data_IF_545562913455
#
_entry.id   IF_545562913455
#
_cell.length_a   1.000
_cell.length_b   1.000
_cell.length_c   1.000
_cell.angle_alpha   90.00
_cell.angle_beta   90.00
_cell.angle_gamma   90.00
#
_symmetry.space_group_name_H-M   'P 1'
#
loop_
_entity.id
_entity.type
_entity.pdbx_description
1 polymer ?
#
# COMPACT_ATOMS: atom_id res chain seq x y z
N UNK A 1 18.39 -2.86 -1.01
CA UNK A 1 19.68 -4.03 -1.60
C UNK A 1 18.82 -5.33 -1.95
N UNK A 2 18.85 -6.05 -2.86
CA UNK A 2 18.30 -7.61 -3.28
C UNK A 2 20.16 -8.76 -3.34
N UNK A 3 20.52 -8.78 -2.16
CA UNK A 3 21.94 -9.74 -2.14
C UNK A 3 21.32 -10.96 -2.31
N UNK A 4 22.34 -11.99 -3.03
CA UNK A 4 22.45 -13.24 -3.11
C UNK A 4 21.22 -14.19 -4.56
N UNK A 5 21.40 -13.19 -4.88
CA UNK A 5 20.48 -14.02 -6.11
C UNK A 5 19.01 -13.56 -6.54
N UNK A 6 18.87 -12.93 -5.73
CA UNK A 6 17.09 -12.92 -6.37
C UNK A 6 17.28 -11.64 -6.72
N UNK A 7 16.40 -11.64 -8.03
CA UNK A 7 16.48 -10.96 -9.54
C UNK A 7 14.73 -10.18 -8.79
N UNK A 8 15.32 -8.58 -9.36
CA UNK A 8 14.03 -7.41 -8.95
C UNK A 8 12.91 -7.86 -9.68
N UNK A 9 11.53 -8.27 -9.28
CA UNK A 9 10.53 -8.22 -9.70
C UNK A 9 9.51 -6.73 -10.48
N UNK A 10 10.26 -5.96 -10.41
CA UNK A 10 9.94 -4.37 -10.95
C UNK A 10 9.21 -3.92 -9.52
N UNK A 11 8.70 -2.28 -10.14
CA UNK A 11 7.89 -2.11 -8.80
C UNK A 11 7.03 -2.24 -8.43
N UNK A 12 6.23 -3.25 -9.01
CA UNK A 12 5.02 -3.71 -7.89
C UNK A 12 4.11 -3.22 -7.87
N UNK A 13 3.38 -3.03 -6.68
CA UNK A 13 1.78 -2.23 -6.39
C UNK A 13 2.52 -0.66 -6.29
N UNK A 14 1.67 -0.03 -7.78
CA UNK A 14 1.87 1.47 -7.41
C UNK A 14 0.64 2.32 -7.09
N UNK A 15 0.01 2.79 -6.13
CA UNK A 15 -1.32 3.67 -5.96
C UNK A 15 -1.16 4.35 -6.82
N UNK A 16 -1.97 5.05 -7.28
CA UNK A 16 -2.41 6.83 -8.03
C UNK A 16 -2.76 7.28 -6.64
N UNK A 17 -3.47 7.24 -5.95
CA UNK A 17 -3.95 7.73 -4.50
C UNK A 17 -2.65 8.14 -3.90
N UNK A 18 -2.51 9.38 -3.37
CA UNK A 18 -1.90 9.71 -2.14
C UNK A 18 -2.09 10.82 -1.41
N UNK A 19 -2.42 11.08 -0.16
CA UNK A 19 -2.53 12.29 0.65
C UNK A 19 -1.39 12.96 0.76
N UNK A 20 -1.77 14.29 0.76
CA UNK A 20 -0.39 15.15 1.18
C UNK A 20 -0.98 16.32 1.56
N UNK A 21 -1.06 16.73 2.58
CA UNK A 21 -1.75 17.57 3.14
C UNK A 21 -1.26 19.49 2.67
N UNK A 22 -0.47 19.26 1.62
CA UNK A 22 0.15 20.59 1.23
C UNK A 22 -0.29 20.63 -0.71
N UNK A 23 -1.53 19.92 -0.89
CA UNK A 23 -1.64 20.05 -2.37
C UNK A 23 -0.72 18.92 -3.14
N UNK A 24 0.49 19.29 -2.92
CA UNK A 24 1.56 18.66 -4.18
C UNK A 24 1.06 17.06 -4.38
N UNK A 25 0.95 16.74 -5.06
CA UNK A 25 0.59 15.78 -5.35
C UNK A 25 2.12 15.06 -5.92
N UNK A 26 2.96 14.89 -4.80
CA UNK A 26 4.07 13.56 -4.89
C UNK A 26 3.81 12.15 -5.02
N UNK A 27 3.87 11.37 -6.27
CA UNK A 27 3.60 10.40 -6.40
C UNK A 27 4.70 9.15 -5.48
N UNK A 28 5.01 9.15 -4.76
CA UNK A 28 5.79 7.90 -4.08
C UNK A 28 5.13 6.69 -3.35
N UNK A 29 4.67 6.23 -4.61
CA UNK A 29 3.87 4.90 -4.56
C UNK A 29 4.60 3.68 -4.20
N UNK A 30 5.55 3.77 -5.11
CA UNK A 30 6.28 2.42 -4.85
C UNK A 30 7.56 2.54 -3.92
N UNK A 31 8.11 1.48 -3.65
CA UNK A 31 9.40 1.32 -3.00
C UNK A 31 10.75 1.83 -3.36
N UNK A 32 10.34 2.38 -5.16
CA UNK A 32 11.16 2.21 -6.04
C UNK A 32 10.71 3.82 -6.95
N UNK A 33 10.61 4.55 -6.59
CA UNK A 33 10.06 6.06 -7.36
C UNK A 33 11.09 6.17 -8.62
N UNK A 34 11.78 5.97 -8.50
CA UNK A 34 12.79 6.16 -10.01
C UNK A 34 12.63 5.54 -11.12
N UNK A 35 11.79 4.36 -10.59
CA UNK A 35 11.23 3.12 -12.13
C UNK A 35 10.13 3.88 -12.44
N UNK A 36 9.42 4.05 -11.81
CA UNK A 36 8.13 4.20 -12.36
C UNK A 36 7.71 5.62 -11.62
N UNK A 37 6.85 6.49 -12.85
CA UNK A 37 6.19 8.00 -12.52
C UNK A 37 4.96 7.70 -12.82
N UNK A 38 4.16 9.04 -12.18
CA UNK A 38 3.00 8.75 -12.87
C UNK A 38 2.75 10.73 -13.13
N UNK A 39 1.87 11.24 -13.65
CA UNK A 39 1.39 12.40 -14.22
C UNK A 39 0.39 12.48 -14.19
N UNK A 40 -0.75 13.50 -13.62
CA UNK A 40 -2.07 13.73 -13.94
C UNK A 40 -2.49 15.38 -13.82
N UNK A 41 -3.71 15.79 -14.41
CA UNK A 41 -3.96 17.48 -13.77
C UNK A 41 -4.83 17.05 -12.70
N UNK A 42 -4.35 18.14 -11.46
CA UNK A 42 -4.44 18.10 -10.55
C UNK A 42 -5.83 18.91 -10.44
N UNK A 43 -6.50 19.77 -11.42
CA UNK A 43 -7.51 19.87 -11.46
C UNK A 43 -8.82 19.07 -11.92
N UNK A 44 -8.26 18.34 -12.53
CA UNK A 44 -9.24 16.75 -13.13
C UNK A 44 -8.94 16.01 -12.66
N UNK A 45 -8.45 15.63 -11.85
CA UNK A 45 -8.04 14.46 -10.70
C UNK A 45 -8.15 14.75 -9.40
N UNK A 46 -8.91 13.76 -7.99
CA UNK A 46 -8.77 14.51 -7.00
C UNK A 46 -8.34 12.38 -6.44
N UNK A 47 -7.20 12.96 -5.82
CA UNK A 47 -6.78 12.02 -5.14
C UNK A 47 -7.97 12.03 -3.36
N UNK A 48 -8.08 10.55 -3.50
CA UNK A 48 -9.20 10.14 -2.48
C UNK A 48 -8.85 9.09 -0.90
N UNK A 49 -8.50 9.90 0.01
CA UNK A 49 -7.79 8.88 1.47
C UNK A 49 -8.75 7.69 2.05
N UNK A 50 -9.88 7.75 2.00
CA UNK A 50 -11.00 6.70 2.18
C UNK A 50 -11.22 5.44 1.53
N UNK A 51 -10.79 4.43 2.26
CA UNK A 51 -10.15 3.19 1.77
C UNK A 51 -11.73 2.62 1.54
N UNK A 52 -12.72 2.77 0.66
CA UNK A 52 -13.92 2.23 0.41
C UNK A 52 -13.32 1.23 -1.14
N UNK A 53 -12.28 1.13 -1.41
CA UNK A 53 -11.62 0.94 -3.08
C UNK A 53 -10.43 0.78 -3.15
N UNK A 54 -10.00 -0.09 -3.53
CA UNK A 54 -8.37 -0.85 -3.78
C UNK A 54 -7.81 -1.34 -2.57
N UNK A 55 -6.19 -1.43 -3.05
CA UNK A 55 -5.35 -1.87 -1.83
C UNK A 55 -5.43 -0.94 -0.85
N UNK A 56 -4.95 0.34 -1.19
CA UNK A 56 -5.06 1.70 -0.71
C UNK A 56 -5.84 3.03 -1.60
N UNK A 57 -5.08 3.94 -1.30
CA UNK A 57 -5.68 5.13 -1.29
C UNK A 57 -5.85 4.84 -3.37
N UNK A 58 -6.78 5.86 -3.60
CA UNK A 58 -7.27 6.01 -4.94
C UNK A 58 -7.82 7.02 -5.58
N UNK A 59 -7.59 7.56 -6.83
CA UNK A 59 -8.05 8.96 -7.64
C UNK A 59 -9.12 8.83 -8.65
N UNK A 60 -10.10 10.25 -8.14
CA UNK A 60 -11.42 9.98 -9.14
C UNK A 60 -11.25 11.19 -10.02
N UNK A 61 -11.65 11.15 -11.05
CA UNK A 61 -11.83 12.08 -12.15
C UNK A 61 -12.98 13.04 -12.42
N UNK A 62 -13.05 14.62 -12.48
CA UNK A 62 -14.00 14.85 -12.13
C UNK A 62 -14.12 15.67 -13.32
N UNK A 63 -13.34 14.86 -14.65
CA UNK A 63 -13.47 15.60 -16.12
C UNK A 63 -13.67 14.32 -16.90
N UNK A 64 -14.15 14.50 -18.27
CA UNK A 64 -13.75 13.10 -18.95
C UNK A 64 -12.49 14.07 -19.57
N UNK A 65 -12.12 12.88 -20.66
CA UNK A 65 -10.96 12.99 -21.20
C UNK A 65 -9.28 13.37 -20.50
N UNK A 66 -9.51 13.12 -19.01
CA UNK A 66 -8.88 13.38 -18.14
C UNK A 66 -7.59 12.14 -17.94
N UNK A 67 -6.54 12.46 -18.68
CA UNK A 67 -5.25 11.94 -18.91
C UNK A 67 -4.73 11.44 -17.12
N UNK A 68 -4.35 10.10 -17.42
CA UNK A 68 -3.46 9.75 -16.28
C UNK A 68 -1.98 9.50 -17.30
N UNK A 69 -1.21 9.60 -17.44
CA UNK A 69 0.23 9.26 -17.93
C UNK A 69 1.12 8.40 -16.82
N UNK A 70 1.52 7.22 -17.07
CA UNK A 70 2.62 6.55 -16.30
C UNK A 70 3.50 6.27 -17.08
N UNK A 71 4.76 6.86 -16.54
CA UNK A 71 6.15 6.64 -17.09
C UNK A 71 7.12 5.32 -16.41
N UNK A 72 7.37 4.62 -17.47
CA UNK A 72 8.38 3.14 -16.86
C UNK A 72 9.58 3.85 -17.30
N UNK A 73 10.38 4.19 -16.57
CA UNK A 73 12.40 3.79 -16.87
C UNK A 73 12.99 3.08 -16.96
N UNK A 74 12.31 1.97 -17.06
CA UNK A 74 13.01 0.34 -17.02
C UNK A 74 11.86 -0.53 -17.83
N UNK A 75 12.50 -1.50 -18.49
CA UNK A 75 11.81 -2.87 -19.08
C UNK A 75 10.79 -3.37 -17.82
N UNK A 76 9.84 -3.59 -18.39
CA UNK A 76 8.52 -4.51 -17.79
C UNK A 76 8.21 -5.45 -18.71
N UNK A 77 7.47 -6.70 -18.16
CA UNK A 77 6.70 -7.68 -18.70
C UNK A 77 5.70 -6.92 -18.80
N UNK A 78 4.56 -7.18 -17.88
CA UNK A 78 3.57 -6.40 -18.02
C UNK A 78 3.03 -5.30 -17.02
N UNK A 79 1.86 -4.54 -17.22
CA UNK A 79 1.34 -3.57 -16.45
C UNK A 79 0.02 -3.65 -15.47
N UNK A 80 -0.57 -3.82 -14.81
CA UNK A 80 -2.25 -4.50 -15.01
C UNK A 80 -2.83 -2.86 -14.38
N UNK A 81 -3.49 -2.46 -14.80
CA UNK A 81 -4.47 -1.28 -14.55
C UNK A 81 -5.51 -1.84 -13.09
N UNK A 82 -5.51 -1.52 -11.90
CA UNK A 82 -6.46 -1.42 -11.04
C UNK A 82 -7.48 -0.23 -11.08
N UNK A 83 -8.43 -0.65 -11.19
CA UNK A 83 -9.97 0.08 -11.05
C UNK A 83 -11.15 -0.59 -10.42
N UNK A 84 -12.07 0.32 -10.34
CA UNK A 84 -13.50 0.16 -10.16
C UNK A 84 -14.22 -0.02 -11.15
N UNK A 85 -14.84 -1.01 -11.02
CA UNK A 85 -16.40 -0.51 -11.78
C UNK A 85 -17.70 -0.60 -11.27
N UNK A 86 -18.59 0.12 -11.44
CA UNK A 86 -20.00 0.25 -10.84
C UNK A 86 -20.88 0.70 -11.83
N UNK A 87 -21.75 0.56 -11.30
CA UNK A 87 -23.07 1.14 -12.60
C UNK A 87 -23.19 2.26 -13.01
N UNK A 88 -22.33 3.43 -12.47
CA UNK A 88 -22.27 4.54 -13.51
C UNK A 88 -20.82 4.55 -14.25
N UNK A 89 -20.26 4.09 -13.93
CA UNK A 89 -18.97 3.91 -14.56
C UNK A 89 -19.28 3.89 -16.26
N UNK A 90 -18.44 4.54 -16.71
CA UNK A 90 -18.06 4.48 -18.49
C UNK A 90 -16.78 3.90 -18.89
N UNK A 91 -16.58 4.03 -19.94
CA UNK A 91 -15.45 3.54 -20.56
C UNK A 91 -14.22 4.71 -20.15
N UNK A 92 -13.28 3.80 -20.25
CA UNK A 92 -11.90 4.29 -20.74
C UNK A 92 -11.36 3.77 -21.32
N UNK A 93 -9.82 4.31 -21.93
CA UNK A 93 -9.28 3.78 -22.63
C UNK A 93 -7.80 3.88 -22.20
N UNK A 94 -6.97 2.92 -22.73
CA UNK A 94 -5.29 2.96 -22.49
C UNK A 94 -4.92 2.52 -23.85
N UNK A 95 -3.06 3.88 -24.06
CA UNK A 95 -2.49 3.45 -24.94
C UNK A 95 -0.88 3.33 -24.20
N UNK A 96 -0.82 2.27 -25.33
CA UNK A 96 1.32 2.23 -24.87
C UNK A 96 2.25 3.31 -25.90
N UNK A 97 2.87 4.09 -25.29
CA UNK A 97 3.73 5.52 -26.10
C UNK A 97 2.34 5.98 -26.57
N UNK A 98 2.59 6.38 -28.10
CA UNK A 98 1.63 7.27 -28.98
C UNK A 98 1.35 5.99 -30.06
N UNK A 99 0.81 5.02 -29.29
CA UNK A 99 0.25 3.53 -30.10
C UNK A 99 -2.00 3.88 -30.49
N UNK A 100 -1.66 3.04 -31.10
CA UNK A 100 -3.09 2.91 -30.75
C UNK A 100 -3.94 2.57 -29.20
N UNK A 101 -5.62 3.22 -29.08
CA UNK A 101 -5.85 3.34 -28.09
C UNK A 101 -6.76 1.82 -27.83
N UNK A 102 -6.54 1.10 -26.56
CA UNK A 102 -7.68 -0.07 -26.08
C UNK A 102 -9.09 0.53 -25.58
N UNK A 103 -9.99 0.18 -25.80
CA UNK A 103 -10.83 0.69 -24.96
C UNK A 103 -11.60 -0.61 -23.90
N UNK A 104 -11.67 -0.17 -22.58
CA UNK A 104 -12.22 -1.09 -21.55
C UNK A 104 -13.63 -0.80 -21.07
N UNK A 105 -14.53 -1.50 -20.80
CA UNK A 105 -15.64 -1.11 -20.25
C UNK A 105 -15.53 -1.46 -19.05
N UNK A 106 -15.41 -0.22 -18.12
CA UNK A 106 -15.89 -0.30 -16.64
C UNK A 106 -17.41 -0.24 -16.33
N UNK A 107 -18.14 -0.44 -16.71
CA UNK A 107 -19.38 0.43 -16.30
C UNK A 107 -20.29 -1.75 -16.12
N UNK A 108 -20.73 -1.84 -14.79
CA UNK A 108 -21.08 -3.37 -14.08
C UNK A 108 -22.06 -2.55 -13.06
N UNK A 109 -22.93 -3.60 -13.17
CA UNK A 109 -24.34 -3.30 -11.94
C UNK A 109 -24.19 -3.60 -10.69
N UNK A 110 -22.56 -4.88 -10.61
CA UNK A 110 -22.16 -4.32 -9.18
C UNK A 110 -21.17 -4.17 -8.94
N UNK A 111 -20.66 -3.00 -7.64
CA UNK A 111 -19.72 -2.71 -7.73
C UNK A 111 -18.31 -3.75 -7.81
N UNK A 112 -17.30 -3.38 -8.11
CA UNK A 112 -16.32 -4.47 -7.84
C UNK A 112 -14.46 -3.70 -7.92
N UNK A 113 -13.68 -4.50 -7.82
CA UNK A 113 -12.48 -3.92 -8.51
C UNK A 113 -12.48 -5.19 -9.38
N UNK A 114 -12.15 -4.37 -10.64
CA UNK A 114 -11.08 -5.36 -11.62
C UNK A 114 -9.86 -4.74 -12.12
N UNK A 115 -9.36 -6.23 -13.35
CA UNK A 115 -8.39 -5.74 -13.48
C UNK A 115 -7.76 -5.41 -15.05
N UNK A 116 -6.63 -4.74 -15.99
CA UNK A 116 -6.38 -4.89 -17.36
C UNK A 116 -5.41 -5.07 -17.14
N UNK A 117 -4.71 -6.14 -17.19
CA UNK A 117 -3.28 -6.67 -17.71
C UNK A 117 -2.98 -6.67 -19.04
N UNK A 118 -1.77 -5.35 -19.17
CA UNK A 118 -1.44 -5.23 -20.48
C UNK A 118 0.05 -6.01 -20.49
N UNK A 119 0.07 -6.54 -21.56
CA UNK A 119 1.70 -7.44 -22.04
C UNK A 119 2.67 -5.70 -22.55
N UNK A 120 3.50 -5.68 -22.05
CA UNK A 120 4.44 -4.43 -22.12
C UNK A 120 5.86 -4.82 -22.76
N UNK A 121 6.13 -6.53 -22.66
CA UNK A 121 7.61 -6.86 -22.65
C UNK A 121 8.17 -6.34 -24.21
N UNK A 122 7.31 -6.20 -25.42
CA UNK A 122 8.28 -5.17 -26.28
C UNK A 122 8.06 -3.84 -26.65
N UNK A 123 7.73 -3.30 -24.81
CA UNK A 123 7.65 -1.85 -25.20
C UNK A 123 9.39 -1.07 -24.75
N UNK A 124 10.21 -2.05 -24.31
CA UNK A 124 12.00 -1.45 -23.93
C UNK A 124 11.86 -0.57 -22.47
N UNK A 125 12.75 0.27 -22.61
CA UNK A 125 13.00 0.69 -21.34
C UNK A 125 12.30 2.72 -21.56
N UNK A 126 11.99 3.52 -20.88
CA UNK A 126 12.01 4.96 -21.10
C UNK A 126 10.01 4.83 -22.01
N UNK A 127 9.15 3.51 -21.72
CA UNK A 127 7.51 3.91 -22.14
C UNK A 127 6.82 4.48 -21.08
N UNK A 128 5.30 4.96 -22.35
CA UNK A 128 4.45 5.63 -21.11
C UNK A 128 3.24 4.66 -21.26
N UNK A 129 2.38 4.44 -20.32
CA UNK A 129 0.71 3.92 -20.38
C UNK A 129 -0.19 5.19 -20.10
N UNK A 130 -0.73 5.59 -21.40
CA UNK A 130 -1.78 6.34 -21.19
C UNK A 130 -3.50 6.13 -20.53
N UNK A 131 -4.11 6.62 -19.50
CA UNK A 131 -4.86 6.21 -19.49
C UNK A 131 -6.24 7.17 -19.17
N UNK A 132 -7.28 6.98 -20.11
CA UNK A 132 -8.47 8.55 -19.77
C UNK A 132 -9.80 7.55 -20.32
N UNK A 133 -10.12 8.01 -18.79
CA UNK A 133 -11.77 7.95 -18.75
C UNK A 133 -12.58 8.85 -19.34
N UNK A 134 -13.37 8.10 -20.25
CA UNK A 134 -14.51 8.62 -21.37
C UNK A 134 -15.89 9.82 -20.47
N UNK A 135 -15.45 9.23 -19.36
CA UNK A 135 -16.40 10.66 -18.40
C UNK A 135 -16.05 10.64 -17.23
N UNK A 136 -16.54 11.77 -16.34
CA UNK A 136 -16.16 12.10 -15.06
C UNK A 136 -16.81 10.82 -13.78
N UNK A 137 -16.02 10.73 -12.39
CA UNK A 137 -16.66 9.78 -11.77
C UNK A 137 -15.44 8.43 -11.68
N UNK A 138 -14.68 8.32 -12.54
CA UNK A 138 -13.98 6.86 -12.58
C UNK A 138 -13.10 6.69 -11.22
N UNK A 139 -13.13 5.51 -10.93
CA UNK A 139 -11.96 5.64 -9.80
C UNK A 139 -11.12 4.60 -10.29
N UNK A 140 -9.52 5.07 -10.32
CA UNK A 140 -8.33 4.42 -10.50
C UNK A 140 -7.42 3.78 -9.44
N UNK A 141 -7.35 2.65 -9.22
CA UNK A 141 -6.52 2.41 -7.25
C UNK A 141 -5.08 2.48 -7.92
N UNK A 142 -4.63 2.13 -8.93
CA UNK A 142 -3.07 2.21 -9.58
C UNK A 142 -3.07 1.09 -10.34
N UNK A 143 -1.83 0.77 -10.98
CA UNK A 143 -0.66 -0.28 -11.21
C UNK A 143 0.19 -1.10 -11.22
N UNK A 144 0.03 -2.14 -11.54
CA UNK A 144 0.89 -3.66 -10.42
C UNK A 144 1.80 -3.41 -12.08
N UNK A 145 2.78 -3.36 -11.25
CA UNK A 145 4.02 -3.30 -12.64
C UNK A 145 5.09 -4.53 -12.43
N UNK A 146 5.29 -5.71 -13.09
CA UNK A 146 5.75 -6.24 -12.88
C UNK A 146 6.80 -6.81 -13.89
N UNK A 147 7.85 -7.86 -13.81
CA UNK A 147 8.98 -8.28 -14.68
C UNK A 147 9.05 -9.86 -14.25
N UNK A 148 8.92 -10.69 -14.83
CA UNK A 148 8.74 -12.06 -15.30
C UNK A 148 9.79 -12.98 -14.75
N UNK A 149 10.14 -14.08 -14.32
CA UNK A 149 11.04 -15.05 -13.36
C UNK A 149 11.47 -15.30 -11.97
N UNK A 150 11.88 -15.75 -12.01
CA UNK A 150 12.33 -15.80 -10.40
C UNK A 150 12.57 -14.41 -10.01
N UNK A 151 11.52 -13.95 -9.48
CA UNK A 151 12.01 -12.65 -8.70
C UNK A 151 10.99 -12.10 -7.61
N UNK A 152 11.52 -11.16 -6.83
CA UNK A 152 10.64 -11.15 -5.50
C UNK A 152 10.33 -9.59 -5.93
N UNK A 153 8.94 -9.27 -5.87
CA UNK A 153 8.53 -7.82 -6.01
C UNK A 153 7.93 -7.55 -4.04
N UNK A 154 7.78 -6.09 -4.17
CA UNK A 154 7.51 -5.57 -2.75
C UNK A 154 6.18 -4.51 -2.85
N UNK A 155 4.55 -5.38 -2.58
CA UNK A 155 4.10 -4.34 -2.25
C UNK A 155 3.71 -3.59 -1.50
N UNK A 156 3.71 -2.39 -1.65
CA UNK A 156 2.94 -1.54 -0.48
C UNK A 156 1.56 -0.93 -0.53
N UNK A 157 1.09 -1.96 0.70
CA UNK A 157 -0.86 -1.56 0.83
C UNK A 157 -0.77 -0.61 2.02
N UNK A 158 -0.99 0.60 1.98
CA UNK A 158 -1.32 1.17 3.38
C UNK A 158 -1.81 3.04 2.95
N UNK A 159 -2.29 3.06 3.86
CA UNK A 159 -3.07 4.35 3.65
C UNK A 159 -2.64 5.35 4.85
N UNK A 160 -1.78 6.66 4.62
CA UNK A 160 -1.86 7.41 5.78
C UNK A 160 -2.63 7.90 6.99
N UNK A 161 -2.74 7.57 8.05
CA UNK A 161 -3.72 7.83 9.48
C UNK A 161 -4.85 6.69 9.30
N UNK A 162 -4.58 5.59 8.30
CA UNK A 162 -5.39 4.43 8.88
C UNK A 162 -5.16 3.28 10.08
N UNK A 163 -5.88 2.67 10.52
CA UNK A 163 -6.17 2.11 11.26
C UNK A 163 -6.71 0.67 10.52
N UNK A 164 -6.55 -0.27 11.67
CA UNK A 164 -6.78 -1.83 11.09
C UNK A 164 -7.99 -1.80 10.63
N UNK A 165 -9.26 -1.43 10.96
CA UNK A 165 -10.34 -1.41 11.33
C UNK A 165 -11.03 -0.91 9.76
N UNK A 166 -10.05 -0.22 8.99
CA UNK A 166 -10.27 0.22 7.63
C UNK A 166 -9.94 -0.95 6.60
N UNK A 167 -9.29 -1.41 6.92
CA UNK A 167 -8.78 -2.43 5.91
C UNK A 167 -9.54 -3.75 6.38
N UNK A 168 -10.24 -4.22 7.90
CA UNK A 168 -10.74 -5.38 7.97
C UNK A 168 -12.26 -5.09 7.71
N UNK A 169 -12.31 -4.19 7.58
CA UNK A 169 -14.18 -4.15 7.25
C UNK A 169 -14.29 -3.25 5.38
N UNK A 170 -13.03 -3.26 5.26
CA UNK A 170 -13.52 -3.47 3.90
C UNK A 170 -13.80 -4.37 2.43
N UNK A 171 -14.34 -4.57 1.90
CA UNK A 171 -15.34 -5.75 1.06
C UNK A 171 -14.52 -5.47 -0.28
N UNK A 172 -14.07 -4.50 -1.01
CA UNK A 172 -13.57 -4.17 -1.79
C UNK A 172 -11.78 -4.51 -1.91
N UNK A 173 -11.40 -4.46 -0.40
CA UNK A 173 -9.70 -4.35 -0.23
C UNK A 173 -9.30 -5.83 -0.61
N UNK A 174 -10.72 -6.99 -0.06
CA UNK A 174 -10.16 -8.09 -0.41
C UNK A 174 -10.25 -8.54 -1.48
N UNK A 175 -10.79 -8.24 -3.19
CA UNK A 175 -10.41 -8.06 -4.85
C UNK A 175 -10.16 -7.55 -5.11
N UNK A 176 -9.49 -6.52 -4.47
CA UNK A 176 -8.32 -5.50 -5.07
C UNK A 176 -6.70 -6.49 -4.68
N UNK A 177 -6.67 -7.12 -3.52
CA UNK A 177 -5.07 -8.17 -2.82
C UNK A 177 -5.65 -9.71 -3.46
N UNK A 178 -6.23 -9.85 -4.50
CA UNK A 178 -6.35 -10.79 -5.53
C UNK A 178 -5.85 -10.65 -6.19
N UNK A 179 -5.13 -9.24 -6.77
CA UNK A 179 -4.31 -9.09 -7.88
C UNK A 179 -3.30 -9.04 -7.47
N UNK A 180 -2.73 -8.92 -6.83
CA UNK A 180 -1.54 -9.10 -5.84
C UNK A 180 -0.64 -10.47 -5.45
N UNK A 181 -1.92 -11.37 -5.13
CA UNK A 181 -1.66 -12.78 -4.61
C UNK A 181 -0.47 -12.66 -3.73
N UNK A 182 -0.11 -12.22 -2.36
CA UNK A 182 0.81 -11.97 -2.05
C UNK A 182 1.29 -13.40 -1.05
N UNK A 183 2.57 -14.14 -1.59
CA UNK A 183 3.33 -15.06 -0.79
C UNK A 183 3.11 -14.67 0.75
N UNK A 184 3.95 -13.67 0.77
CA UNK A 184 4.13 -13.23 2.39
C UNK A 184 3.64 -11.93 2.42
N UNK A 185 3.17 -11.41 3.67
CA UNK A 185 2.46 -10.18 4.13
C UNK A 185 3.20 -9.92 5.58
N UNK A 186 3.11 -8.80 5.51
CA UNK A 186 3.79 -7.82 6.74
C UNK A 186 3.00 -6.82 7.24
N UNK A 187 2.08 -7.07 8.53
CA UNK A 187 1.38 -6.68 8.80
C UNK A 187 1.73 -6.02 10.13
N UNK A 188 1.49 -4.34 9.99
CA UNK A 188 2.16 -3.62 10.89
C UNK A 188 1.24 -2.06 11.31
N UNK A 189 0.22 -2.31 12.12
CA UNK A 189 -0.67 -1.49 13.10
C UNK A 189 -0.56 -1.31 14.50
N UNK A 190 -0.90 -0.10 14.70
CA UNK A 190 -0.82 0.17 16.32
C UNK A 190 -1.06 1.48 16.05
N UNK A 191 0.10 2.65 15.92
CA UNK A 191 0.31 3.73 15.97
C UNK A 191 -1.41 4.37 16.04
N UNK A 192 -2.08 4.51 15.00
CA UNK A 192 -3.26 4.82 14.58
C UNK A 192 -4.61 4.50 15.48
N UNK A 193 -4.14 3.27 16.05
CA UNK A 193 -5.09 2.63 17.14
C UNK A 193 -4.90 3.45 18.47
N UNK A 194 -3.62 3.92 18.66
CA UNK A 194 -3.27 4.76 19.98
C UNK A 194 -3.66 5.73 20.06
N UNK A 195 -3.51 6.66 18.69
CA UNK A 195 -3.93 8.07 18.33
C UNK A 195 -5.62 8.09 19.00
N UNK A 196 -6.46 7.29 18.22
CA UNK A 196 -7.62 6.94 17.66
C UNK A 196 -8.14 6.49 19.06
N UNK A 197 -7.34 6.16 19.77
CA UNK A 197 -8.10 5.16 21.16
C UNK A 197 -8.77 3.95 21.06
N UNK A 198 -8.61 2.85 20.12
CA UNK A 198 -9.01 1.85 19.86
C UNK A 198 -8.75 1.14 20.55
N UNK A 199 -9.45 0.18 21.13
CA UNK A 199 -9.35 -0.62 22.24
C UNK A 199 -8.57 -2.05 21.46
N UNK A 200 -7.45 -2.22 22.68
CA UNK A 200 -6.63 -3.63 22.02
C UNK A 200 -7.44 -4.83 21.33
N UNK A 201 -8.49 -4.91 21.96
CA UNK A 201 -9.50 -6.05 21.87
C UNK A 201 -10.30 -5.54 20.55
N UNK A 202 -10.08 -4.28 19.95
CA UNK A 202 -10.98 -4.34 18.59
C UNK A 202 -9.70 -4.54 17.70
N UNK A 203 -8.61 -3.51 17.93
CA UNK A 203 -7.58 -4.25 17.09
C UNK A 203 -7.27 -5.71 17.38
N UNK A 204 -7.32 -6.51 17.93
CA UNK A 204 -7.27 -7.66 17.47
C UNK A 204 -8.32 -8.72 16.67
N UNK A 205 -9.56 -7.91 16.63
CA UNK A 205 -10.52 -8.60 16.04
C UNK A 205 -9.99 -7.82 14.27
N UNK A 206 -9.61 -6.70 14.17
CA UNK A 206 -9.68 -6.24 12.99
C UNK A 206 -8.18 -6.60 12.18
N UNK A 207 -7.20 -7.14 13.08
CA UNK A 207 -6.20 -7.71 12.53
C UNK A 207 -6.57 -9.07 12.21
N UNK A 208 -7.06 -9.64 12.95
CA UNK A 208 -7.49 -10.92 12.56
C UNK A 208 -8.17 -11.31 11.36
N UNK A 209 -8.97 -10.64 10.68
CA UNK A 209 -9.66 -10.63 9.61
C UNK A 209 -9.02 -9.49 8.58
N UNK A 210 -7.91 -8.99 8.27
CA UNK A 210 -6.80 -8.88 7.65
C UNK A 210 -6.74 -10.11 7.43
N UNK A 211 -5.15 -10.30 8.18
CA UNK A 211 -5.21 -12.15 8.02
C UNK A 211 -5.64 -13.40 7.49
N UNK A 212 -7.06 -13.43 7.97
CA UNK A 212 -7.94 -14.22 7.32
C UNK A 212 -8.22 -13.66 5.87
N UNK A 213 -8.76 -12.96 5.63
CA UNK A 213 -9.03 -12.26 4.15
C UNK A 213 -7.46 -12.73 3.42
N UNK A 214 -6.62 -12.05 3.85
CA UNK A 214 -5.24 -12.55 3.06
C UNK A 214 -4.98 -13.93 2.55
N UNK A 215 -5.30 -15.07 3.69
CA UNK A 215 -4.90 -16.54 3.99
C UNK A 215 -6.29 -17.12 3.32
N UNK A 216 -7.30 -16.05 2.72
CA UNK A 216 -8.24 -16.99 1.86
C UNK A 216 -8.28 -16.34 0.76
N UNK A 217 -7.38 -15.36 -0.06
CA UNK A 217 -6.66 -15.14 -1.00
C UNK A 217 -5.68 -16.11 -1.26
N UNK A 218 -3.97 -16.40 -0.42
CA UNK A 218 -3.54 -17.29 -0.25
C UNK A 218 -3.40 -18.20 1.10
N UNK A 219 -3.84 -19.59 1.06
CA UNK A 219 -4.04 -19.78 2.28
C UNK A 219 -2.13 -20.22 2.57
N UNK A 220 -0.98 -20.34 1.89
CA UNK A 220 -0.31 -20.38 2.54
C UNK A 220 0.72 -19.44 2.37
N UNK A 221 0.14 -17.83 2.43
CA UNK A 221 0.58 -16.95 2.72
C UNK A 221 1.41 -16.59 4.11
N UNK A 222 2.93 -16.60 4.46
CA UNK A 222 3.57 -16.40 5.15
C UNK A 222 3.17 -14.87 5.87
N UNK A 223 2.79 -15.18 7.12
CA UNK A 223 2.10 -13.52 7.78
C UNK A 223 3.45 -13.57 9.06
N UNK A 224 3.82 -11.90 9.22
CA UNK A 224 4.66 -11.62 10.25
C UNK A 224 3.99 -10.02 10.60
N UNK A 225 3.46 -10.12 11.94
CA UNK A 225 2.88 -9.40 12.79
C UNK A 225 4.27 -8.40 13.26
N UNK A 226 3.90 -6.73 13.10
CA UNK A 226 4.87 -6.49 13.49
C UNK A 226 4.11 -5.08 14.57
N UNK A 227 4.47 -4.99 15.79
CA UNK A 227 4.36 -3.97 16.69
C UNK A 227 5.22 -2.40 16.48
N UNK A 228 4.26 -1.32 15.81
CA UNK A 228 4.70 -0.34 15.67
C UNK A 228 6.28 0.24 16.80
N UNK A 229 7.23 1.03 16.07
CA UNK A 229 7.86 2.16 17.70
C UNK A 229 7.02 3.08 18.38
N UNK A 230 7.11 3.27 19.52
CA UNK A 230 6.82 3.82 20.64
C UNK A 230 6.57 5.39 19.89
N UNK A 231 5.41 5.65 20.12
CA UNK A 231 5.98 7.57 19.60
C UNK A 231 5.33 8.33 20.83
N UNK A 232 5.20 9.70 20.13
CA UNK A 232 5.13 11.03 21.64
C UNK A 232 3.26 10.40 22.01
N UNK A 233 2.81 10.10 21.82
CA UNK A 233 1.27 9.14 22.32
C UNK A 233 1.17 8.77 23.30
N UNK A 234 2.90 8.16 23.50
CA UNK A 234 3.01 7.12 25.43
C UNK A 234 2.87 8.35 26.11
N UNK A 235 3.21 9.25 25.76
CA UNK A 235 3.60 10.95 26.97
C UNK A 235 2.05 11.68 26.67
N UNK A 236 1.57 11.94 25.58
CA UNK A 236 0.64 12.72 25.44
C UNK A 236 -0.89 12.22 26.22
N UNK A 237 -1.63 12.88 26.48
CA UNK A 237 -2.91 12.71 27.50
C UNK A 237 -3.90 13.16 26.22
N UNK A 238 -4.62 12.40 25.62
CA UNK A 238 -5.84 11.77 26.67
C UNK A 238 -5.35 10.32 25.82
N UNK A 239 -4.41 9.76 25.39
CA UNK A 239 -4.07 8.28 25.00
C UNK A 239 -4.86 7.36 25.84
N UNK A 240 -5.59 6.20 25.69
CA UNK A 240 -6.33 5.60 27.01
C UNK A 240 -5.32 4.19 26.85
N UNK A 241 -4.75 4.19 25.84
CA UNK A 241 -3.76 2.77 25.73
C UNK A 241 -2.30 3.33 25.32
N UNK A 242 -1.83 2.10 25.58
CA UNK A 242 -0.05 2.48 25.21
C UNK A 242 -0.08 1.50 24.40
N UNK A 243 1.19 1.69 23.57
CA UNK A 243 1.89 0.74 22.88
C UNK A 243 2.02 -0.82 23.08
N UNK A 244 2.65 -0.73 24.43
CA UNK A 244 2.67 -1.81 25.50
C UNK A 244 1.50 -2.98 25.01
N UNK A 245 0.13 -2.30 25.43
CA UNK A 245 -1.15 -3.07 25.29
C UNK A 245 -1.47 -3.89 23.79
N UNK A 246 -1.05 -2.66 22.94
CA UNK A 246 -1.08 -3.96 21.52
C UNK A 246 -0.05 -4.83 21.07
N UNK A 247 1.25 -4.41 22.12
CA UNK A 247 2.22 -5.11 21.80
C UNK A 247 1.95 -6.60 21.75
N UNK A 248 1.13 -6.68 23.43
CA UNK A 248 0.73 -8.26 23.77
C UNK A 248 -0.25 -8.63 23.32
N UNK A 249 -1.16 -8.09 22.36
CA UNK A 249 -1.96 -8.49 21.76
C UNK A 249 -1.48 -8.77 20.12
N UNK A 250 -0.59 -8.25 19.61
CA UNK A 250 -0.22 -8.66 18.73
C UNK A 250 0.85 -9.87 18.28
N UNK A 251 1.13 -10.18 19.55
CA UNK A 251 2.13 -11.39 20.12
C UNK A 251 1.44 -12.79 20.32
N UNK A 252 0.27 -12.08 20.68
CA UNK A 252 -0.48 -13.26 20.86
C UNK A 252 -1.49 -13.62 19.44
N UNK A 253 -1.86 -13.11 18.54
CA UNK A 253 -2.08 -13.13 17.52
C UNK A 253 -1.46 -13.73 16.72
N UNK A 254 0.14 -13.61 17.14
CA UNK A 254 1.02 -13.97 15.47
C UNK A 254 1.61 -15.34 16.20
N UNK A 255 1.19 -15.85 17.49
CA UNK A 255 1.39 -16.92 18.15
C UNK A 255 0.13 -18.26 17.64
N UNK A 256 -1.02 -17.29 17.54
CA UNK A 256 -2.55 -18.06 17.41
C UNK A 256 -2.32 -18.65 15.75
N UNK A 257 -1.56 -17.40 15.07
CA UNK A 257 -1.90 -17.82 13.54
C UNK A 257 -0.39 -17.92 12.75
N UNK A 258 0.80 -18.69 14.13
CA UNK A 258 1.48 -19.46 13.36
C UNK A 258 2.65 -18.12 12.43
N UNK A 259 2.66 -16.84 13.17
CA UNK A 259 3.03 -15.49 12.34
C UNK A 259 4.35 -15.66 12.81
N UNK A 260 5.52 -14.73 12.56
CA UNK A 260 6.04 -14.33 12.82
C UNK A 260 6.14 -13.32 13.58
N UNK A 261 6.90 -12.76 14.52
CA UNK A 261 6.00 -11.50 15.39
C UNK A 261 7.99 -10.21 15.68
N UNK A 262 7.59 -9.14 15.28
CA UNK A 262 8.76 -8.41 15.81
C UNK A 262 7.92 -7.44 16.59
N UNK A 263 8.58 -6.88 17.53
CA UNK A 263 8.16 -6.19 18.81
C UNK A 263 9.08 -5.09 18.57
N UNK A 264 9.14 -4.04 17.97
CA UNK A 264 10.02 -2.22 17.43
C UNK A 264 9.78 -2.20 19.17
N UNK A 265 9.10 -2.27 20.09
CA UNK A 265 9.02 -1.03 21.53
C UNK A 265 10.40 -1.50 22.23
N UNK A 266 10.29 -2.98 21.85
CA UNK A 266 11.58 -3.34 23.11
C UNK A 266 12.80 -3.11 21.76
N UNK A 267 12.74 -2.73 20.57
CA UNK A 267 14.15 -2.42 20.18
C UNK A 267 14.36 -0.95 19.84
N UNK A 268 13.58 0.21 20.00
CA UNK A 268 13.63 1.47 19.88
C UNK A 268 13.71 1.51 21.41
N UNK A 269 13.28 1.13 22.15
CA UNK A 269 13.18 1.41 23.63
C UNK A 269 12.07 2.48 24.24
N UNK A 270 11.54 3.05 25.25
CA UNK A 270 10.55 4.27 25.56
C UNK A 270 11.12 5.42 24.75
N UNK A 271 9.78 5.56 24.16
CA UNK A 271 9.79 7.14 23.68
C UNK A 271 10.33 8.25 24.45
N UNK A 272 10.98 9.23 23.61
CA UNK A 272 11.96 10.29 24.71
C UNK A 272 12.28 11.24 23.79
N UNK A 273 12.83 12.56 23.85
CA UNK A 273 13.15 13.64 23.06
C UNK A 273 14.59 13.48 22.88
N UNK A 274 15.34 11.95 23.67
CA UNK A 274 16.76 11.46 22.76
C UNK A 274 16.59 10.74 21.62
N UNK A 275 15.52 10.13 21.14
CA UNK A 275 14.82 9.42 20.21
C UNK A 275 14.77 9.92 19.42
N UNK A 276 14.05 11.41 19.12
CA UNK A 276 13.83 12.18 18.23
C UNK A 276 15.86 12.97 17.40
N UNK A 277 16.68 12.73 18.94
CA UNK A 277 18.05 13.73 18.92
C UNK A 277 18.51 12.48 17.84
N UNK A 278 18.66 11.82 18.47
CA UNK A 278 19.47 10.33 17.83
C UNK A 278 19.06 9.91 16.12
N UNK A 279 18.18 10.40 15.79
CA UNK A 279 17.15 10.31 14.69
C UNK A 279 16.60 8.77 14.52
N UNK A 280 16.17 8.16 15.40
CA UNK A 280 15.31 7.02 15.40
C UNK A 280 14.24 7.83 15.34
N UNK A 281 13.17 8.47 16.16
CA UNK A 281 12.07 8.53 15.41
C UNK A 281 12.67 10.34 14.95
N UNK A 282 11.41 10.61 13.78
CA UNK A 282 12.01 11.72 12.95
C UNK A 282 11.02 13.36 14.60
N UNK A 283 11.14 14.45 13.27
CA UNK A 283 11.06 15.43 14.45
C UNK A 283 9.06 15.48 14.41
N UNK A 284 8.06 15.44 13.61
CA UNK A 284 6.84 14.84 13.67
C UNK A 284 6.72 14.16 15.27
N UNK A 285 7.42 13.44 15.66
CA UNK A 285 7.97 12.47 17.17
C UNK A 285 6.59 11.00 17.32
N UNK A 286 5.85 10.63 15.62
CA UNK A 286 5.21 9.96 15.15
C UNK A 286 5.99 8.60 14.32
N UNK A 287 6.85 9.33 13.33
CA UNK A 287 7.67 8.62 12.46
C UNK A 287 8.62 8.19 12.43
N UNK A 288 8.86 6.85 12.24
CA UNK A 288 10.58 6.10 12.38
C UNK A 288 11.36 7.57 11.63
N UNK A 289 12.43 7.85 12.38
CA UNK A 289 13.77 8.96 11.35
C UNK A 289 14.53 8.05 10.62
N UNK A 290 15.38 8.20 9.60
CA UNK A 290 16.65 7.72 8.97
C UNK A 290 17.20 6.31 9.79
N UNK A 291 17.51 6.44 11.04
CA UNK A 291 18.44 5.61 11.92
C UNK A 291 17.18 4.45 12.11
N UNK A 292 15.88 5.07 12.21
CA UNK A 292 14.94 3.99 13.07
C UNK A 292 14.46 3.69 11.48
N UNK A 293 14.51 3.91 10.77
CA UNK A 293 14.00 2.90 9.14
C UNK A 293 15.03 1.94 9.08
N UNK A 294 16.29 2.33 8.75
CA UNK A 294 17.20 1.63 9.20
C UNK A 294 17.31 0.54 10.34
N UNK A 295 16.82 0.58 11.14
CA UNK A 295 16.55 -0.42 12.28
C UNK A 295 15.77 -1.69 11.96
N UNK A 296 14.30 -0.60 11.53
CA UNK A 296 13.31 -0.97 11.05
C UNK A 296 13.51 -1.95 9.82
N UNK A 297 14.17 -1.77 8.59
CA UNK A 297 14.60 -2.64 7.60
C UNK A 297 15.69 -3.82 7.69
N UNK A 298 16.58 -3.62 8.34
CA UNK A 298 17.91 -4.49 9.11
C UNK A 298 16.95 -5.50 9.63
N UNK A 299 15.90 -5.37 10.67
CA UNK A 299 15.72 -6.47 11.58
C UNK A 299 14.58 -7.21 10.63
N UNK A 300 13.69 -6.57 9.93
CA UNK A 300 13.27 -7.15 8.96
C UNK A 300 13.54 -8.06 7.59
N UNK A 301 14.95 -7.80 6.95
CA UNK A 301 15.46 -8.45 6.67
C UNK A 301 16.40 -9.82 6.99
N UNK A 302 16.44 -9.27 8.57
CA UNK A 302 17.24 -10.46 9.42
C UNK A 302 16.59 -11.37 9.42
N UNK A 303 15.09 -11.48 9.81
CA UNK A 303 13.96 -12.22 9.84
C UNK A 303 13.35 -13.16 9.01
N UNK A 304 14.14 -12.68 7.59
CA UNK A 304 13.80 -13.31 5.98
C UNK A 304 14.80 -14.20 6.20
N UNK A 305 16.07 -14.04 6.68
CA UNK A 305 17.45 -14.81 6.26
C UNK A 305 17.50 -16.42 7.14
N UNK A 306 16.66 -16.36 7.86
CA UNK A 306 16.28 -17.59 8.91
C UNK A 306 15.23 -18.56 8.26
#
# INVERSE_FOLDING_TARGET
MLTDGAIDGGPGYCSFGRWDPTGMFSIDGSMDSDELTFTYDPVKWKSEKENTFGPCDYVTNNAANAVITVTSKVALNSLTIIHERHANAGDFRYRINSGSWTTVNASNATQGINNVEIDVSGAGNNFTLDIEPEKAGEIFCGVLAKRTGNVLTFDKVGSSGANAGLFARNELWKSSMQTLKPNGAVIMFGTNEMEENITPAQMKIDVQNIIDKVREITPNCDIMIMCPPPTKFETEEPHKYKIAAYADILYKLAVTNKAAFINFPKLFGPFSTASVTSGLMNVDRVHPGEKGGELIATTIFSAFKK
#
